data_IF_979293257325
#
_entry.id   IF_979293257325
#
_cell.length_a   1.000
_cell.length_b   1.000
_cell.length_c   1.000
_cell.angle_alpha   90.00
_cell.angle_beta   90.00
_cell.angle_gamma   90.00
#
_symmetry.space_group_name_H-M   'P 1'
#
loop_
_entity.id
_entity.type
_entity.pdbx_description
1 polymer ?
#
# COMPACT_ATOMS: atom_id res chain seq x y z
N UNK A 1 -3.69 -2.74 7.64
CA UNK A 1 -2.19 -1.48 7.91
C UNK A 1 -2.23 -0.16 7.47
N UNK A 2 -2.82 0.65 8.44
CA UNK A 2 -3.52 1.64 7.06
C UNK A 2 -2.80 2.34 7.42
N UNK A 3 -2.00 2.66 8.57
CA UNK A 3 -0.69 3.75 8.94
C UNK A 3 0.60 4.04 7.94
N UNK A 4 0.97 2.77 7.65
CA UNK A 4 2.17 2.28 6.71
C UNK A 4 1.97 2.68 5.40
N UNK A 5 0.63 2.43 4.84
CA UNK A 5 0.17 3.18 3.54
C UNK A 5 0.40 4.20 3.06
N UNK A 6 -0.51 5.36 4.40
CA UNK A 6 -0.62 6.43 4.62
C UNK A 6 1.22 7.44 4.56
N UNK A 7 1.87 6.58 5.45
CA UNK A 7 3.27 7.10 5.37
C UNK A 7 4.17 7.25 4.09
N UNK A 8 3.96 5.75 3.53
CA UNK A 8 4.53 5.43 2.29
C UNK A 8 4.24 6.46 0.78
N UNK A 9 2.77 6.57 1.12
CA UNK A 9 1.88 7.86 -0.28
C UNK A 9 2.09 9.00 0.07
N UNK A 10 2.68 9.55 1.37
CA UNK A 10 3.13 10.66 1.73
C UNK A 10 4.34 11.04 1.47
N UNK A 11 5.27 9.88 1.76
CA UNK A 11 6.47 10.21 1.29
C UNK A 11 7.09 9.94 -0.07
N UNK A 12 5.94 9.34 -1.21
CA UNK A 12 6.42 9.49 -2.41
C UNK A 12 5.76 10.67 -3.17
N UNK A 13 4.88 12.00 -3.05
CA UNK A 13 4.37 12.83 -2.81
C UNK A 13 5.19 14.14 -2.57
N UNK A 14 6.04 13.98 -0.99
CA UNK A 14 7.00 14.44 -0.81
C UNK A 14 8.24 14.06 -1.26
N UNK A 15 8.27 13.14 -2.25
CA UNK A 15 9.63 13.03 -2.93
C UNK A 15 9.49 13.15 -5.01
N UNK A 16 8.02 13.48 -5.15
CA UNK A 16 7.73 13.90 -6.23
C UNK A 16 7.95 15.64 -6.36
N UNK A 17 7.97 16.25 -5.12
CA UNK A 17 7.21 17.37 -4.82
C UNK A 17 8.96 18.11 -4.74
N UNK A 18 9.81 17.36 -4.36
CA UNK A 18 11.16 17.83 -3.97
C UNK A 18 12.18 17.46 -4.49
N UNK A 19 12.12 16.53 -5.07
CA UNK A 19 12.91 15.33 -5.93
C UNK A 19 12.35 15.18 -7.58
N UNK A 20 11.83 16.03 -7.96
CA UNK A 20 11.02 15.69 -9.65
C UNK A 20 12.37 14.28 -10.25
N UNK A 21 13.64 14.25 -10.26
CA UNK A 21 14.42 13.77 -11.24
C UNK A 21 14.38 12.27 -10.57
N UNK A 22 13.58 12.17 -9.27
CA UNK A 22 13.54 10.76 -8.77
C UNK A 22 12.41 10.26 -9.25
N UNK A 23 11.46 10.75 -9.54
CA UNK A 23 10.02 10.56 -10.22
C UNK A 23 9.93 8.14 -10.50
N UNK A 24 10.89 7.89 -10.92
CA UNK A 24 10.75 5.95 -11.09
C UNK A 24 10.61 5.58 -9.61
N UNK A 25 11.14 6.36 -8.46
CA UNK A 25 11.33 6.02 -6.98
C UNK A 25 10.04 5.97 -6.17
N UNK A 26 9.70 7.62 -7.17
CA UNK A 26 8.32 7.93 -5.82
C UNK A 26 6.88 6.56 -6.82
N UNK A 27 7.41 6.28 -8.31
CA UNK A 27 6.28 5.78 -9.13
C UNK A 27 6.26 4.15 -8.24
N UNK A 28 7.50 3.52 -8.14
CA UNK A 28 7.66 2.51 -7.40
C UNK A 28 7.20 2.04 -6.17
N UNK A 29 7.34 3.51 -5.05
CA UNK A 29 6.77 3.76 -3.57
C UNK A 29 5.22 3.31 -3.57
N UNK A 30 5.02 4.31 -4.39
CA UNK A 30 3.08 4.11 -4.82
C UNK A 30 3.09 2.97 -5.54
N UNK A 31 3.74 1.96 -6.12
CA UNK A 31 3.12 0.25 -6.94
C UNK A 31 3.16 -0.37 -5.22
N UNK A 32 4.03 -0.39 -5.39
CA UNK A 32 4.30 -0.88 -3.58
C UNK A 32 3.35 -0.80 -2.93
N UNK A 33 3.20 0.38 -2.43
CA UNK A 33 2.35 0.69 -1.62
C UNK A 33 0.64 -0.18 -1.74
N UNK A 34 0.16 0.00 -3.31
CA UNK A 34 -1.41 -0.43 -3.21
C UNK A 34 -0.95 -1.33 -3.59
N UNK A 35 -0.06 -2.89 -4.34
CA UNK A 35 0.32 -3.76 -4.19
C UNK A 35 0.09 -4.17 -2.41
N UNK A 36 0.44 -3.34 -1.23
CA UNK A 36 0.01 -4.05 0.09
C UNK A 36 -0.79 -3.56 0.43
N UNK A 37 -1.79 -2.59 -0.15
CA UNK A 37 -3.26 -2.63 0.24
C UNK A 37 -4.19 -3.97 -0.39
N UNK A 38 -4.05 -4.10 -1.71
CA UNK A 38 -4.63 -5.22 -2.53
C UNK A 38 -3.93 -6.39 -1.39
N UNK A 39 -2.93 -7.20 -1.03
CA UNK A 39 -2.84 -8.10 -0.62
C UNK A 39 -3.21 -7.72 1.11
N UNK A 40 -3.32 -6.67 2.13
CA UNK A 40 -3.99 -6.51 2.98
C UNK A 40 -5.48 -6.98 3.13
N UNK A 41 -6.07 -6.44 2.07
CA UNK A 41 -7.61 -6.68 1.76
C UNK A 41 -7.94 -7.35 1.30
N UNK A 42 -7.18 -8.56 0.68
CA UNK A 42 -7.54 -9.90 0.29
C UNK A 42 -7.27 -10.76 1.78
N UNK A 43 -6.36 -10.45 2.01
CA UNK A 43 -6.13 -10.91 3.31
C UNK A 43 -7.09 -10.76 4.40
N UNK A 44 -7.72 -10.09 5.08
CA UNK A 44 -8.66 -9.48 5.46
C UNK A 44 -10.24 -9.89 5.19
N UNK A 45 -10.24 -9.94 3.82
CA UNK A 45 -11.20 -11.19 3.58
C UNK A 45 -11.63 -12.08 3.24
N UNK A 46 -9.89 -12.71 3.10
CA UNK A 46 -10.38 -14.41 3.01
C UNK A 46 -10.39 -14.77 4.77
N UNK A 47 -9.62 -14.02 5.58
CA UNK A 47 -10.00 -14.43 7.09
C UNK A 47 -11.33 -14.29 7.54
N UNK A 48 -11.97 -13.16 6.79
CA UNK A 48 -13.83 -13.29 7.09
C UNK A 48 -14.37 -14.18 6.78
N UNK A 49 -14.28 -14.46 5.39
CA UNK A 49 -15.14 -15.95 4.63
C UNK A 49 -14.28 -16.87 5.42
N UNK A 50 -12.98 -17.36 6.12
CA UNK A 50 -12.68 -18.24 6.77
C UNK A 50 -13.22 -18.75 7.94
N UNK A 51 -13.44 -17.63 8.75
CA UNK A 51 -14.56 -17.20 9.99
C UNK A 51 -15.51 -17.48 9.76
N UNK A 52 -16.27 -17.04 8.89
CA UNK A 52 -17.75 -17.27 8.52
C UNK A 52 -17.90 -18.93 8.09
N UNK A 53 -16.90 -19.61 7.44
CA UNK A 53 -17.24 -21.14 6.97
C UNK A 53 -16.85 -22.25 8.19
N UNK A 54 -16.48 -21.92 9.40
CA UNK A 54 -16.00 -22.19 10.83
C UNK A 54 -14.63 -23.20 10.70
N UNK A 55 -13.32 -22.74 9.64
CA UNK A 55 -12.43 -23.86 9.45
C UNK A 55 -11.42 -22.93 10.38
#
# INVERSE_FOLDING_TARGET
MEFLELLLIFIAIVLMIVKPEKEKLAFSILVISWVIMVFDYLGRKSGAILGLINL
#
